data_IF_872917528690
#
_entry.id   IF_872917528690
#
_cell.length_a   1.000
_cell.length_b   1.000
_cell.length_c   1.000
_cell.angle_alpha   90.00
_cell.angle_beta   90.00
_cell.angle_gamma   90.00
#
_symmetry.space_group_name_H-M   'P 1'
#
loop_
_entity.id
_entity.type
_entity.pdbx_description
1 polymer ?
#
# COMPACT_ATOMS: atom_id res chain seq x y z
N UNK A 1 -9.76 41.50 11.50
CA UNK A 1 -10.12 40.61 9.99
C UNK A 1 -9.07 39.40 10.92
N UNK A 2 -9.96 38.22 10.48
CA UNK A 2 -9.08 36.73 10.81
C UNK A 2 -9.01 36.57 9.74
N UNK A 3 -8.20 35.16 9.09
CA UNK A 3 -8.55 33.94 9.22
C UNK A 3 -6.55 33.55 8.28
N UNK A 4 -5.80 33.35 9.18
CA UNK A 4 -4.50 32.80 9.30
C UNK A 4 -5.10 31.36 9.44
N UNK A 5 -4.71 30.45 7.89
CA UNK A 5 -5.08 29.56 7.60
C UNK A 5 -4.08 28.86 8.52
N UNK A 6 -4.27 28.10 9.49
CA UNK A 6 -3.15 27.01 9.72
C UNK A 6 -3.36 26.02 8.44
N UNK A 7 -1.52 26.47 7.89
CA UNK A 7 -1.37 25.34 6.73
C UNK A 7 -1.11 23.98 8.13
N UNK A 8 -1.87 23.09 7.76
CA UNK A 8 -1.08 21.95 8.64
C UNK A 8 -0.49 21.42 7.77
N UNK A 9 1.12 21.97 8.53
CA UNK A 9 2.12 21.25 8.04
C UNK A 9 2.06 19.87 8.51
N UNK A 10 1.46 18.56 7.38
CA UNK A 10 1.28 17.07 8.36
C UNK A 10 2.24 16.79 8.42
N UNK A 11 3.21 16.99 9.91
CA UNK A 11 4.20 16.04 10.03
C UNK A 11 3.81 14.75 10.23
N UNK A 12 3.05 13.92 9.60
CA UNK A 12 2.91 12.53 9.61
C UNK A 12 2.88 11.79 8.49
N UNK A 13 3.65 12.37 7.60
CA UNK A 13 4.75 11.70 6.14
C UNK A 13 5.36 10.83 6.13
N UNK A 14 6.04 10.33 7.29
CA UNK A 14 6.84 9.54 7.77
C UNK A 14 6.48 8.45 8.83
N UNK A 15 5.30 8.45 9.36
CA UNK A 15 5.27 7.68 10.32
C UNK A 15 4.13 6.66 9.60
N UNK A 16 3.17 6.80 8.81
CA UNK A 16 2.29 6.03 8.98
C UNK A 16 2.31 4.40 7.79
N UNK A 17 3.26 4.37 7.30
CA UNK A 17 3.37 2.94 6.57
C UNK A 17 2.71 3.19 5.51
N UNK A 18 2.06 1.64 5.07
CA UNK A 18 0.79 1.18 3.96
C UNK A 18 -0.10 1.86 4.36
N UNK A 19 -0.33 1.71 5.78
CA UNK A 19 -1.60 2.64 6.29
C UNK A 19 -1.95 3.85 5.75
N UNK A 20 -0.69 5.14 5.88
CA UNK A 20 -0.94 6.05 5.57
C UNK A 20 -1.41 6.71 4.31
N UNK A 21 -0.86 5.44 3.31
CA UNK A 21 -0.86 6.16 1.94
C UNK A 21 -2.19 4.65 1.16
N UNK A 22 -3.10 4.34 2.16
CA UNK A 22 -3.92 3.41 1.70
C UNK A 22 -5.07 4.38 1.31
N UNK A 23 -5.47 5.51 1.69
CA UNK A 23 -6.81 6.29 1.33
C UNK A 23 -6.82 6.29 0.13
N UNK A 24 -5.22 7.19 -0.09
CA UNK A 24 -4.90 7.61 -1.01
C UNK A 24 -5.38 6.80 -2.86
N UNK A 25 -4.15 5.68 -2.69
CA UNK A 25 -4.22 4.60 -3.22
C UNK A 25 -5.93 4.02 -3.47
N UNK A 26 -6.40 3.93 -2.26
CA UNK A 26 -8.11 3.63 -3.06
C UNK A 26 -8.67 4.96 -3.74
N UNK A 27 -8.37 5.89 -3.17
CA UNK A 27 -9.46 6.97 -3.88
C UNK A 27 -8.66 7.15 -4.91
N UNK A 28 -7.56 6.74 -5.54
CA UNK A 28 -7.22 7.02 -7.13
C UNK A 28 -7.64 5.95 -8.18
N UNK A 29 -7.23 4.40 -6.91
CA UNK A 29 -8.03 3.47 -7.97
C UNK A 29 -9.84 3.70 -7.92
N UNK A 30 -10.20 3.50 -7.18
CA UNK A 30 -11.45 4.26 -7.18
C UNK A 30 -12.64 5.16 -7.62
N UNK A 31 -11.94 6.16 -8.02
CA UNK A 31 -12.47 7.59 -8.37
C UNK A 31 -11.62 8.02 -10.05
N UNK A 32 -10.34 7.95 -9.64
CA UNK A 32 -9.50 8.34 -11.14
C UNK A 32 -9.49 7.45 -11.90
N UNK A 33 -9.98 5.86 -11.26
CA UNK A 33 -9.28 4.92 -11.86
C UNK A 33 -8.30 4.95 -12.81
N UNK A 34 -7.16 5.20 -12.38
CA UNK A 34 -5.89 5.02 -12.32
C UNK A 34 -5.25 4.01 -11.58
N UNK A 35 -4.72 2.62 -11.90
CA UNK A 35 -4.54 1.96 -11.37
C UNK A 35 -2.62 2.00 -11.08
N UNK A 36 -2.42 2.82 -11.49
CA UNK A 36 -0.79 2.69 -11.42
C UNK A 36 -0.36 3.06 -9.75
N UNK A 37 1.20 2.25 -10.15
CA UNK A 37 1.58 1.92 -8.27
C UNK A 37 3.09 2.12 -8.30
N UNK A 38 3.34 3.24 -7.67
CA UNK A 38 4.80 4.05 -7.26
C UNK A 38 5.43 3.11 -6.31
N UNK A 39 6.81 2.60 -6.90
CA UNK A 39 7.69 1.85 -6.36
C UNK A 39 7.95 1.76 -5.21
N UNK A 40 7.27 3.14 -4.00
CA UNK A 40 7.29 3.35 -2.44
C UNK A 40 6.13 2.85 -2.25
N UNK A 41 4.88 2.81 -2.86
CA UNK A 41 3.84 1.71 -2.77
C UNK A 41 3.71 0.73 -2.54
N UNK A 42 4.44 0.06 -3.32
CA UNK A 42 4.80 -1.62 -3.53
C UNK A 42 5.69 -1.90 -1.91
N UNK A 43 7.14 -0.66 -2.05
CA UNK A 43 7.38 -1.16 -0.82
C UNK A 43 6.56 -1.02 0.51
N UNK A 44 6.09 -0.50 0.75
CA UNK A 44 4.64 0.02 1.39
C UNK A 44 3.95 -1.00 1.75
N UNK A 45 3.27 -1.53 0.79
CA UNK A 45 2.63 -2.78 0.46
C UNK A 45 3.39 -3.91 1.12
N UNK A 46 4.46 -4.10 1.11
CA UNK A 46 5.37 -5.39 1.16
C UNK A 46 5.94 -5.76 2.36
N UNK A 47 6.36 -4.67 2.78
CA UNK A 47 6.65 -3.94 4.46
C UNK A 47 5.29 -4.41 5.44
N UNK A 48 4.13 -3.91 4.99
CA UNK A 48 3.28 -3.99 5.91
C UNK A 48 2.48 -5.71 5.95
N UNK A 49 2.55 -6.22 4.08
CA UNK A 49 1.97 -7.47 4.60
C UNK A 49 2.79 -8.70 5.31
N UNK A 50 4.16 -8.15 5.48
CA UNK A 50 5.50 -9.09 6.03
C UNK A 50 5.11 -9.09 7.78
N UNK A 51 5.11 -7.48 8.15
CA UNK A 51 4.76 -7.85 9.47
C UNK A 51 3.21 -8.61 9.63
N UNK A 52 2.71 -8.68 8.67
CA UNK A 52 1.49 -9.19 8.89
C UNK A 52 1.54 -10.58 8.83
N UNK A 53 2.94 -11.31 8.69
CA UNK A 53 3.06 -12.57 8.37
C UNK A 53 3.16 -13.62 6.94
N UNK A 54 2.69 -12.18 5.96
CA UNK A 54 2.75 -12.99 4.69
C UNK A 54 4.29 -12.46 4.21
N UNK A 55 4.95 -13.60 4.20
CA UNK A 55 6.57 -13.13 3.16
C UNK A 55 6.39 -12.64 1.98
N UNK A 56 6.41 -11.98 1.05
CA UNK A 56 6.87 -11.55 -0.13
C UNK A 56 8.06 -11.96 -0.80
N UNK A 57 8.35 -12.40 -1.90
CA UNK A 57 9.28 -12.60 -2.99
C UNK A 57 9.43 -11.76 -4.05
N UNK A 58 10.46 -11.05 -4.27
CA UNK A 58 10.32 -10.65 -5.52
C UNK A 58 11.34 -11.29 -6.62
N UNK A 59 10.97 -11.83 -7.70
CA UNK A 59 11.10 -11.98 -8.75
C UNK A 59 12.00 -11.13 -9.90
N UNK A 60 13.29 -11.69 -10.44
CA UNK A 60 13.94 -10.82 -11.84
C UNK A 60 13.04 -10.69 -13.06
N UNK A 61 12.26 -10.34 -12.95
CA UNK A 61 11.31 -10.42 -13.67
C UNK A 61 10.18 -9.05 -13.11
N UNK A 62 10.87 -8.53 -11.92
CA UNK A 62 9.78 -7.26 -11.30
C UNK A 62 8.30 -7.83 -10.53
N UNK A 63 8.25 -8.89 -10.67
CA UNK A 63 7.08 -9.51 -10.07
C UNK A 63 7.35 -10.13 -8.89
N UNK A 64 6.13 -10.33 -8.07
CA UNK A 64 6.24 -10.76 -6.98
C UNK A 64 5.31 -11.79 -6.84
N UNK A 65 5.78 -12.70 -5.33
CA UNK A 65 5.43 -14.16 -5.38
C UNK A 65 5.21 -14.00 -3.31
N UNK A 66 4.33 -15.46 -3.54
CA UNK A 66 4.21 -15.73 -1.44
C UNK A 66 5.45 -15.78 -1.90
N UNK A 67 6.05 -16.24 -0.39
CA UNK A 67 7.41 -17.02 -0.05
C UNK A 67 6.63 -18.54 -0.08
N UNK A 68 7.56 -19.35 -0.92
CA UNK A 68 7.29 -20.66 -0.47
C UNK A 68 6.07 -20.92 -1.66
N UNK A 69 5.50 -20.33 -2.39
CA UNK A 69 4.72 -20.35 -3.35
C UNK A 69 5.06 -19.30 -5.48
N UNK A 70 5.98 -20.56 -5.54
CA UNK A 70 6.80 -19.73 -6.44
C UNK A 70 5.89 -20.04 -7.76
N UNK A 71 5.09 -20.92 -7.56
CA UNK A 71 4.05 -20.52 -8.92
C UNK A 71 3.19 -19.79 -9.09
N UNK A 72 2.68 -18.77 -8.01
CA UNK A 72 1.82 -17.89 -8.45
C UNK A 72 2.08 -16.66 -8.09
N UNK A 73 3.11 -16.05 -8.99
CA UNK A 73 3.21 -14.85 -9.68
C UNK A 73 2.10 -14.22 -9.98
N UNK A 74 2.50 -12.55 -9.06
CA UNK A 74 1.32 -11.60 -9.02
C UNK A 74 2.28 -10.04 -9.77
N UNK A 75 1.65 -8.98 -10.83
CA UNK A 75 2.22 -7.91 -10.16
C UNK A 75 1.78 -6.85 -9.15
N UNK A 76 2.58 -5.76 -9.34
CA UNK A 76 2.69 -4.40 -8.08
C UNK A 76 0.93 -4.33 -7.77
N UNK A 77 0.35 -4.12 -8.69
CA UNK A 77 -1.22 -4.03 -8.46
C UNK A 77 -2.05 -4.73 -7.62
N UNK A 78 -1.69 -5.93 -7.57
CA UNK A 78 -2.17 -7.24 -7.01
C UNK A 78 -1.32 -7.12 -5.46
N UNK A 79 -0.40 -6.61 -5.24
CA UNK A 79 0.59 -6.95 -4.32
C UNK A 79 -0.35 -6.08 -3.46
N UNK A 80 -0.33 -4.40 -3.76
CA UNK A 80 -1.02 -3.34 -3.17
C UNK A 80 -2.46 -3.82 -2.89
N UNK A 81 -3.46 -4.24 -3.94
CA UNK A 81 -4.43 -4.79 -3.30
C UNK A 81 -4.99 -5.94 -2.21
N UNK A 82 -3.90 -6.77 -2.34
CA UNK A 82 -4.00 -7.45 -1.17
C UNK A 82 -3.60 -6.66 0.18
N UNK A 83 -2.29 -5.87 0.43
CA UNK A 83 -2.20 -5.06 1.43
C UNK A 83 -3.48 -4.40 2.12
N UNK A 84 -4.29 -3.89 0.67
CA UNK A 84 -5.56 -3.13 1.01
C UNK A 84 -6.57 -3.82 1.69
N UNK A 85 -7.08 -4.99 1.31
CA UNK A 85 -7.51 -6.18 1.63
C UNK A 85 -7.68 -6.52 2.88
N UNK A 86 -6.29 -6.58 3.41
CA UNK A 86 -5.69 -7.12 4.38
C UNK A 86 -5.91 -5.88 5.97
N UNK A 87 -5.58 -4.66 4.91
CA UNK A 87 -5.97 -3.66 6.16
C UNK A 87 -7.05 -3.25 6.72
N UNK A 88 -8.13 -3.61 5.26
CA UNK A 88 -9.71 -3.42 5.85
C UNK A 88 -9.94 -4.65 6.73
N UNK A 89 -9.53 -5.25 6.42
CA UNK A 89 -10.11 -6.53 7.51
C UNK A 89 -9.06 -6.56 8.99
N UNK A 90 -8.82 -6.16 8.89
CA UNK A 90 -8.07 -5.96 10.35
C UNK A 90 -8.72 -4.92 11.35
N UNK A 91 -9.28 -3.59 10.51
CA UNK A 91 -9.93 -2.75 10.99
C UNK A 91 -11.85 -2.88 11.34
N UNK A 92 -12.22 -4.14 11.01
CA UNK A 92 -13.59 -4.65 11.39
C UNK A 92 -13.70 -5.84 12.15
N UNK A 93 -12.35 -6.13 13.05
CA UNK A 93 -12.16 -7.61 13.62
C UNK A 93 -11.84 -6.34 15.27
#
# INVERSE_FOLDING_TARGET
MGVGKPVVTNSSEHHRGFEGVADTILYRWSVERDTWVSPSEIEHARAYLTRHGIAISVLPDGRFALAGQTSRVFGAERLVMLGLQRLRGTRDS
#
